data_IF_177801629938
#
_entry.id   IF_177801629938
#
_cell.length_a   1.000
_cell.length_b   1.000
_cell.length_c   1.000
_cell.angle_alpha   90.00
_cell.angle_beta   90.00
_cell.angle_gamma   90.00
#
_symmetry.space_group_name_H-M   'P 1'
#
loop_
_entity.id
_entity.type
_entity.pdbx_description
1 polymer ?
#
# COMPACT_ATOMS: atom_id res chain seq x y z
N UNK A 1 12.48 -24.63 4.06
CA UNK A 1 11.31 -24.67 4.69
C UNK A 1 10.17 -24.11 4.20
N UNK A 2 8.76 -24.20 4.79
CA UNK A 2 7.81 -23.49 4.23
C UNK A 2 7.87 -21.82 4.82
N UNK A 3 8.24 -20.65 4.77
CA UNK A 3 8.14 -19.71 5.10
C UNK A 3 7.06 -19.59 5.73
N UNK A 4 7.37 -18.89 6.98
CA UNK A 4 6.15 -18.70 8.06
C UNK A 4 5.24 -17.65 7.75
N UNK A 5 3.95 -17.80 8.26
CA UNK A 5 2.70 -16.52 7.64
C UNK A 5 3.34 -15.09 7.63
N UNK A 6 3.81 -15.21 8.96
CA UNK A 6 4.47 -13.64 9.71
C UNK A 6 5.41 -12.89 8.54
N UNK A 7 6.21 -13.66 7.74
CA UNK A 7 7.36 -13.15 7.15
C UNK A 7 6.46 -12.96 5.68
N UNK A 8 5.60 -13.74 5.16
CA UNK A 8 4.91 -13.35 4.26
C UNK A 8 3.75 -12.35 4.37
N UNK A 9 3.39 -12.20 5.66
CA UNK A 9 2.53 -10.73 5.80
C UNK A 9 3.54 -9.42 5.69
N UNK A 10 4.90 -9.47 6.31
CA UNK A 10 5.69 -8.72 6.74
C UNK A 10 6.12 -8.07 4.99
N UNK A 11 6.66 -9.31 4.16
CA UNK A 11 6.84 -8.59 2.99
C UNK A 11 5.91 -8.47 2.14
N UNK A 12 4.83 -8.74 2.37
CA UNK A 12 3.70 -8.03 1.70
C UNK A 12 3.48 -6.86 2.07
N UNK A 13 3.39 -6.54 3.70
CA UNK A 13 3.70 -4.95 4.18
C UNK A 13 4.21 -4.11 3.28
N UNK A 14 6.01 -4.87 3.43
CA UNK A 14 7.04 -3.56 2.97
C UNK A 14 6.56 -3.53 0.96
N UNK A 15 5.75 -4.69 0.36
CA UNK A 15 5.42 -4.04 -0.98
C UNK A 15 4.61 -3.15 -1.45
N UNK A 16 3.26 -3.13 -0.56
CA UNK A 16 2.42 -2.22 -0.42
C UNK A 16 3.03 -1.07 0.06
N UNK A 17 3.59 -0.40 0.79
CA UNK A 17 4.20 0.90 1.34
C UNK A 17 5.16 1.28 0.33
N UNK A 18 5.67 0.73 -0.47
CA UNK A 18 6.30 0.87 -1.78
C UNK A 18 5.39 1.22 -2.68
N UNK A 19 4.36 0.71 -3.22
CA UNK A 19 3.46 1.02 -4.32
C UNK A 19 2.74 2.17 -3.42
N UNK A 20 2.24 2.41 -1.72
CA UNK A 20 1.94 3.78 -1.52
C UNK A 20 2.95 4.92 -1.73
N UNK A 21 4.17 5.19 -2.17
CA UNK A 21 5.42 6.10 -1.78
C UNK A 21 5.22 6.16 -3.68
N UNK A 22 5.17 4.93 -4.63
CA UNK A 22 5.21 5.46 -6.00
C UNK A 22 3.83 5.88 -6.59
N UNK A 23 2.83 5.75 -6.05
CA UNK A 23 1.81 6.78 -6.15
C UNK A 23 1.86 8.62 -5.41
N UNK A 24 2.45 8.19 -4.54
CA UNK A 24 2.80 9.50 -3.74
C UNK A 24 3.47 10.59 -4.53
N UNK A 25 4.33 9.56 -5.04
CA UNK A 25 5.57 10.73 -6.07
C UNK A 25 4.77 10.69 -7.25
N UNK A 26 4.08 9.72 -8.28
CA UNK A 26 3.57 9.93 -9.13
C UNK A 26 2.48 11.05 -9.35
N UNK A 27 1.65 11.34 -7.96
CA UNK A 27 0.89 12.58 -7.65
C UNK A 27 1.69 13.74 -7.76
N UNK A 28 2.77 13.67 -7.18
CA UNK A 28 3.62 15.06 -6.56
C UNK A 28 4.35 15.46 -8.36
N UNK A 29 5.40 14.43 -9.12
CA UNK A 29 6.48 14.99 -10.05
C UNK A 29 5.41 14.62 -11.28
N UNK A 30 4.33 14.04 -11.04
CA UNK A 30 3.77 13.94 -12.82
C UNK A 30 2.19 13.92 -12.74
N UNK A 31 1.33 15.17 -11.83
CA UNK A 31 0.32 15.21 -11.73
C UNK A 31 -0.89 14.74 -12.88
N UNK A 32 -2.01 14.11 -12.56
CA UNK A 32 -2.94 13.95 -13.67
C UNK A 32 -3.10 15.02 -14.07
N UNK A 33 -3.67 15.19 -15.44
CA UNK A 33 -4.06 16.52 -16.22
C UNK A 33 -5.33 16.43 -15.62
N UNK A 34 -6.27 16.04 -15.16
CA UNK A 34 -7.52 15.52 -15.18
C UNK A 34 -8.40 15.39 -13.72
N UNK A 35 -9.52 16.11 -13.17
CA UNK A 35 -9.52 16.05 -11.80
C UNK A 35 -10.32 14.05 -11.34
N UNK A 36 -10.62 13.88 -12.24
CA UNK A 36 -11.19 12.76 -12.06
C UNK A 36 -10.12 11.21 -12.60
N UNK A 37 -9.14 11.78 -13.07
CA UNK A 37 -7.45 10.90 -12.94
C UNK A 37 -7.16 11.23 -11.22
N UNK A 38 -6.63 12.06 -11.18
CA UNK A 38 -6.12 12.49 -9.35
C UNK A 38 -6.83 11.75 -8.93
N UNK A 39 -8.27 11.82 -8.64
CA UNK A 39 -9.46 11.55 -7.73
C UNK A 39 -9.46 9.91 -7.57
N UNK A 40 -8.95 9.37 -8.88
CA UNK A 40 -8.82 8.14 -8.74
C UNK A 40 -7.46 7.49 -8.17
N UNK A 41 -6.68 8.02 -8.67
CA UNK A 41 -5.70 7.57 -8.16
C UNK A 41 -5.68 8.25 -6.61
N UNK A 42 -6.04 9.27 -5.98
CA UNK A 42 -6.07 9.60 -4.04
C UNK A 42 -6.94 8.29 -3.58
N UNK A 43 -8.03 8.03 -4.38
CA UNK A 43 -8.86 6.15 -4.24
C UNK A 43 -8.24 5.50 -3.62
N UNK A 44 -7.16 5.12 -5.10
CA UNK A 44 -6.24 4.08 -4.95
C UNK A 44 -5.31 3.97 -3.61
N UNK A 45 -4.41 5.24 -3.77
CA UNK A 45 -3.89 5.71 -2.42
C UNK A 45 -4.29 5.13 -0.83
N UNK A 46 -5.45 5.54 -0.83
CA UNK A 46 -6.43 5.15 0.61
C UNK A 46 -6.64 3.97 0.18
N UNK A 47 -6.76 3.10 -0.39
CA UNK A 47 -7.00 1.63 -0.83
C UNK A 47 -5.80 0.90 -0.09
N UNK A 48 -5.23 1.63 -0.42
CA UNK A 48 -3.42 0.82 -0.42
C UNK A 48 -3.16 0.94 1.33
N UNK A 49 -3.98 2.55 1.85
CA UNK A 49 -3.41 2.44 3.29
C UNK A 49 -3.82 1.60 4.12
N UNK A 50 -5.09 1.38 3.93
CA UNK A 50 -6.21 0.55 4.36
C UNK A 50 -5.73 -0.95 4.55
N UNK A 51 -4.90 -1.39 2.92
CA UNK A 51 -4.31 -2.87 2.95
C UNK A 51 -3.53 -2.29 3.82
N UNK A 52 -2.56 -1.58 3.98
CA UNK A 52 -1.50 -1.38 5.30
C UNK A 52 -1.75 -1.76 6.46
N UNK A 53 -2.59 -1.16 6.66
CA UNK A 53 -3.41 -1.11 8.36
C UNK A 53 -4.05 -2.44 8.53
N UNK A 54 -4.48 -3.16 7.50
CA UNK A 54 -4.81 -4.22 7.53
C UNK A 54 -4.32 -5.65 8.06
N UNK A 55 -2.80 -5.71 7.25
CA UNK A 55 -1.92 -6.21 7.34
C UNK A 55 -1.31 -6.09 8.51
N UNK A 56 -0.82 -5.16 9.31
CA UNK A 56 -0.09 -4.68 10.04
C UNK A 56 -1.13 -5.67 11.56
N UNK A 57 -2.54 -5.00 11.37
CA UNK A 57 -3.41 -5.81 12.37
C UNK A 57 -3.62 -7.41 12.16
N UNK A 58 -3.08 -8.29 10.83
CA UNK A 58 -2.72 -9.20 10.89
C UNK A 58 -1.61 -9.93 11.65
N UNK A 59 -0.44 -9.14 11.10
CA UNK A 59 0.82 -9.57 11.83
C UNK A 59 0.81 -9.38 13.61
N UNK A 60 0.02 -8.62 13.89
CA UNK A 60 -0.07 -8.45 15.41
C UNK A 60 -0.58 -9.47 16.16
N UNK A 61 -1.61 -10.60 15.42
CA UNK A 61 -1.80 -11.58 15.71
C UNK A 61 -1.07 -12.70 15.75
N UNK A 62 0.25 -12.97 15.62
CA UNK A 62 1.15 -13.30 15.14
C UNK A 62 2.43 -13.42 16.14
N UNK A 63 2.28 -12.22 17.11
CA UNK A 63 2.84 -11.35 17.53
C UNK A 63 2.86 -11.93 19.33
#
# INVERSE_FOLDING_TARGET
>A
MPQAPVDLLNEKLASVATDIEAIEKMIASEPPQTTDQLLALRTVQELYRRLADDLRVAISLFE
#
